data_IF_387467584841
#
_entry.id   IF_387467584841
#
_cell.length_a   1.000
_cell.length_b   1.000
_cell.length_c   1.000
_cell.angle_alpha   90.00
_cell.angle_beta   90.00
_cell.angle_gamma   90.00
#
_symmetry.space_group_name_H-M   'P 1'
#
loop_
_entity.id
_entity.type
_entity.pdbx_description
1 polymer ?
#
# COMPACT_ATOMS: atom_id res chain seq x y z
N UNK A 1 -8.60 -1.58 8.77
CA UNK A 1 -8.02 -1.23 7.83
C UNK A 1 -6.85 -0.61 7.40
N UNK A 2 -6.02 -1.22 6.74
CA UNK A 2 -4.65 -1.04 6.95
C UNK A 2 -4.23 1.02 6.51
N UNK A 3 -3.77 1.43 7.22
CA UNK A 3 -3.66 2.83 6.45
C UNK A 3 -2.32 3.28 6.75
N UNK A 4 -1.57 2.44 7.13
CA UNK A 4 0.17 2.68 6.89
C UNK A 4 1.02 1.53 6.50
N UNK A 5 1.80 1.91 5.33
CA UNK A 5 3.26 1.21 5.49
C UNK A 5 4.24 1.40 5.18
N UNK A 6 5.67 0.84 4.95
CA UNK A 6 6.72 1.09 4.68
C UNK A 6 7.25 0.59 3.33
N UNK A 7 6.93 0.99 2.73
CA UNK A 7 8.22 1.09 1.67
C UNK A 7 9.67 1.54 1.46
N UNK A 8 10.26 0.29 0.35
CA UNK A 8 11.60 0.68 0.23
C UNK A 8 11.91 2.36 -0.44
N UNK A 9 12.63 2.79 0.10
CA UNK A 9 12.91 4.41 -0.41
C UNK A 9 13.38 3.96 -1.80
N UNK A 10 14.06 3.73 -2.25
CA UNK A 10 14.56 3.37 -3.79
C UNK A 10 14.35 1.79 -4.37
N UNK A 11 12.71 1.32 -4.43
CA UNK A 11 12.19 0.22 -4.90
C UNK A 11 12.65 -0.92 -5.98
N UNK A 12 13.13 0.34 -6.93
CA UNK A 12 14.12 -0.69 -8.65
C UNK A 12 15.26 -1.95 -7.81
N UNK A 13 15.23 -2.44 -6.66
CA UNK A 13 16.28 -3.35 -6.30
C UNK A 13 15.89 -4.63 -5.63
N UNK A 14 15.18 -4.85 -6.00
CA UNK A 14 14.14 -6.15 -5.60
C UNK A 14 15.50 -7.33 -4.92
N UNK A 15 16.74 -7.23 -5.38
CA UNK A 15 17.80 -8.20 -4.46
C UNK A 15 18.59 -7.46 -3.68
N UNK A 16 18.55 -6.01 -3.16
CA UNK A 16 19.25 -5.67 -2.07
C UNK A 16 18.26 -5.62 -0.69
N UNK A 17 16.58 -5.69 -0.96
CA UNK A 17 16.15 -5.70 0.37
C UNK A 17 16.21 -6.71 1.33
N UNK A 18 17.86 -7.15 1.29
CA UNK A 18 18.48 -8.04 2.72
C UNK A 18 19.24 -7.12 3.20
N UNK A 19 19.00 -6.93 4.67
CA UNK A 19 19.32 -6.09 5.51
C UNK A 19 19.23 -4.22 6.12
N UNK A 20 19.60 -3.68 4.92
CA UNK A 20 19.31 -2.06 5.24
C UNK A 20 18.31 -0.90 4.80
N UNK A 21 18.04 -1.75 3.37
CA UNK A 21 16.92 -0.57 2.66
C UNK A 21 16.07 0.21 3.56
N UNK A 22 16.84 1.61 3.78
CA UNK A 22 15.92 2.64 4.00
C UNK A 22 14.69 2.75 3.82
N UNK A 23 13.48 2.48 4.95
CA UNK A 23 11.86 2.11 4.67
C UNK A 23 12.00 3.79 4.67
N UNK A 24 10.58 4.31 3.58
CA UNK A 24 9.84 5.53 4.02
C UNK A 24 8.67 4.83 4.21
N UNK A 25 7.80 5.56 5.52
CA UNK A 25 6.59 5.27 5.98
C UNK A 25 5.46 5.99 4.99
N UNK A 26 4.60 5.19 4.35
CA UNK A 26 3.63 6.07 3.34
C UNK A 26 2.13 6.10 4.31
N UNK A 27 1.60 6.79 4.37
CA UNK A 27 0.46 7.36 4.86
C UNK A 27 -0.66 7.67 4.09
N UNK A 28 -2.22 7.10 3.97
CA UNK A 28 -2.96 7.88 3.20
C UNK A 28 -2.65 9.24 2.55
N UNK A 29 -3.32 9.15 1.43
CA UNK A 29 -3.16 10.37 0.09
C UNK A 29 -1.35 10.70 -0.01
N UNK A 30 -0.14 10.42 0.75
CA UNK A 30 1.13 9.82 0.15
C UNK A 30 1.49 9.21 -1.10
N UNK A 31 2.38 9.66 -1.39
CA UNK A 31 3.18 8.57 -2.81
C UNK A 31 3.98 8.00 -2.45
N UNK A 32 3.72 6.70 -3.49
CA UNK A 32 4.35 5.73 -3.39
C UNK A 32 4.42 5.00 -4.83
N UNK A 33 5.52 4.39 -4.52
CA UNK A 33 6.13 3.19 -6.35
C UNK A 33 4.70 2.45 -6.39
N UNK A 34 4.37 2.03 -6.83
CA UNK A 34 3.35 0.88 -8.05
C UNK A 34 3.64 0.17 -8.52
N UNK A 35 4.26 -1.44 -8.79
CA UNK A 35 4.44 -2.01 -10.13
C UNK A 35 3.09 -2.02 -11.04
N UNK A 36 3.30 -1.70 -12.36
CA UNK A 36 2.35 -1.70 -13.20
C UNK A 36 2.63 -3.14 -14.20
N UNK A 37 1.34 -3.74 -14.89
CA UNK A 37 1.71 -4.98 -15.37
C UNK A 37 2.70 -5.14 -16.73
N UNK A 38 3.52 -3.84 -17.11
CA UNK A 38 4.87 -3.94 -17.78
C UNK A 38 5.68 -4.41 -16.92
N UNK A 39 5.24 -4.07 -15.70
CA UNK A 39 6.96 -4.75 -14.78
C UNK A 39 7.22 -2.65 -14.47
N UNK A 40 6.96 -1.72 -15.01
CA UNK A 40 7.25 -0.68 -14.24
C UNK A 40 6.71 0.01 -13.23
N UNK A 41 8.08 0.50 -12.25
CA UNK A 41 7.14 1.08 -11.26
C UNK A 41 7.03 3.05 -11.33
N UNK A 42 6.11 3.35 -11.27
CA UNK A 42 5.43 4.36 -10.95
C UNK A 42 5.31 5.02 -9.62
N UNK A 43 5.22 6.57 -9.62
CA UNK A 43 4.70 6.78 -8.86
C UNK A 43 3.33 7.25 -8.90
N UNK A 44 2.22 7.06 -7.22
CA UNK A 44 0.95 6.95 -7.53
C UNK A 44 1.16 7.53 -6.11
N UNK A 45 -0.44 8.50 -5.76
CA UNK A 45 -1.29 8.66 -4.80
C UNK A 45 -1.69 7.50 -4.23
N UNK A 46 -1.01 7.02 -2.52
CA UNK A 46 -2.11 6.28 -1.95
C UNK A 46 -3.81 6.86 -1.64
N UNK A 47 -4.62 6.90 -2.26
CA UNK A 47 -5.84 7.23 -2.16
C UNK A 47 -6.59 7.67 -3.37
N UNK A 48 -7.67 7.12 -3.72
CA UNK A 48 -8.67 7.27 -4.74
C UNK A 48 -9.53 8.51 -4.18
N UNK A 49 -9.48 9.58 -5.51
CA UNK A 49 -10.11 10.67 -5.24
C UNK A 49 -11.87 10.56 -5.58
N UNK A 50 -12.13 11.32 -4.91
CA UNK A 50 -13.42 11.43 -4.57
C UNK A 50 -14.28 13.15 -4.88
N UNK A 51 -14.69 13.24 -6.02
CA UNK A 51 -15.44 14.80 -6.22
C UNK A 51 -16.34 14.95 -4.57
N UNK A 52 -15.92 15.96 -3.54
CA UNK A 52 -16.78 16.65 -2.98
C UNK A 52 -16.92 15.68 -1.60
N UNK A 53 -16.23 14.55 -1.62
CA UNK A 53 -15.98 13.35 -0.51
C UNK A 53 -14.56 13.14 -0.11
N UNK A 54 -14.10 12.66 1.09
CA UNK A 54 -12.86 12.52 1.31
C UNK A 54 -12.27 11.23 0.87
N UNK A 55 -10.85 11.31 0.33
CA UNK A 55 -10.22 9.88 0.27
C UNK A 55 -10.59 8.52 0.20
N UNK A 56 -10.37 7.28 -0.44
CA UNK A 56 -10.38 6.24 -0.03
C UNK A 56 -9.17 5.29 -0.52
N UNK A 57 -8.39 4.74 0.74
CA UNK A 57 -6.99 3.94 -0.17
C UNK A 57 -7.23 2.42 -0.14
N UNK A 58 -8.33 2.21 0.66
CA UNK A 58 -9.27 0.70 0.82
C UNK A 58 -10.11 0.11 0.69
N UNK A 59 -10.51 -0.86 -0.72
CA UNK A 59 -11.37 -1.09 -0.71
C UNK A 59 -11.51 -2.79 0.10
N UNK A 60 -13.16 -2.77 0.15
CA UNK A 60 -13.27 -4.56 0.01
C UNK A 60 -13.36 -5.38 -1.04
N UNK A 61 -13.09 -7.09 -1.16
CA UNK A 61 -12.85 -7.55 -2.31
C UNK A 61 -14.41 -7.52 -3.13
N UNK A 62 -15.49 -7.71 -1.88
CA UNK A 62 -16.42 -8.01 -2.48
C UNK A 62 -17.52 -6.79 -2.91
N UNK A 63 -16.74 -5.39 -3.00
CA UNK A 63 -17.23 -4.94 -3.07
C UNK A 63 -16.30 -3.29 -4.01
N UNK A 64 -15.47 -4.45 -5.23
CA UNK A 64 -14.85 -4.11 -6.20
C UNK A 64 -15.86 -4.37 -7.56
N UNK A 65 -17.05 -4.29 -8.10
CA UNK A 65 -18.07 -4.42 -8.98
C UNK A 65 -18.90 -3.16 -8.99
N UNK A 66 -18.51 -2.30 -7.85
CA UNK A 66 -19.60 -0.70 -7.84
C UNK A 66 -18.49 0.09 -8.71
N UNK A 67 -19.50 1.53 -9.05
CA UNK A 67 -19.35 2.09 -10.05
C UNK A 67 -17.74 2.54 -9.84
N UNK A 68 -17.48 2.90 -8.44
CA UNK A 68 -15.98 3.73 -8.24
C UNK A 68 -14.89 2.65 -8.39
N UNK A 69 -15.01 1.04 -8.65
CA UNK A 69 -13.93 0.54 -8.25
C UNK A 69 -13.56 -0.49 -9.58
N UNK A 70 -14.67 -0.86 -10.07
CA UNK A 70 -15.33 -1.38 -11.44
C UNK A 70 -14.05 -1.68 -12.53
N UNK A 71 -13.82 -0.20 -13.27
CA UNK A 71 -12.87 0.27 -14.52
C UNK A 71 -11.95 -0.06 -13.63
N UNK A 72 -11.43 0.27 -12.70
CA UNK A 72 -9.85 0.37 -12.21
C UNK A 72 -9.56 -1.14 -11.78
N UNK A 73 -10.40 -1.73 -11.30
CA UNK A 73 -9.95 -3.60 -11.39
C UNK A 73 -9.36 -4.55 -12.45
N UNK A 74 -10.66 -3.88 -13.45
CA UNK A 74 -10.53 -4.39 -14.74
C UNK A 74 -9.28 -3.91 -15.85
N UNK A 75 -8.82 -2.58 -15.81
CA UNK A 75 -8.06 -2.25 -16.54
C UNK A 75 -6.73 -1.32 -16.12
N UNK A 76 -6.91 -1.25 -15.10
CA UNK A 76 -5.36 -0.42 -14.04
C UNK A 76 -5.22 -1.16 -12.48
N UNK A 77 -4.42 -2.47 -12.93
CA UNK A 77 -4.15 -3.01 -11.97
C UNK A 77 -3.06 -2.52 -11.24
N UNK A 78 -2.67 -2.41 -10.22
CA UNK A 78 -0.78 -2.49 -9.97
C UNK A 78 -0.75 -3.49 -8.99
N UNK A 79 0.46 -3.22 -8.26
CA UNK A 79 1.02 -3.87 -7.12
C UNK A 79 1.60 -3.15 -6.40
N UNK A 80 1.20 -3.21 -4.89
CA UNK A 80 2.05 -2.23 -4.11
C UNK A 80 3.66 -3.03 -3.56
N UNK A 81 4.56 -2.62 -3.41
CA UNK A 81 5.45 -3.19 -2.76
C UNK A 81 6.03 -3.04 -1.36
N UNK A 82 5.15 -3.74 -0.47
CA UNK A 82 5.32 -3.01 0.97
C UNK A 82 6.36 -4.24 1.80
N UNK A 83 7.32 -3.17 1.97
CA UNK A 83 8.19 -4.38 2.96
C UNK A 83 7.34 -4.81 4.66
N UNK A 84 6.40 -3.42 5.42
CA UNK A 84 5.78 -4.10 6.42
C UNK A 84 4.51 -2.84 6.17
N UNK A 85 3.51 -3.66 7.10
CA UNK A 85 1.94 -2.97 7.09
C UNK A 85 1.96 -2.70 8.67
N UNK A 86 1.01 -1.91 9.02
CA UNK A 86 0.79 -1.69 10.61
C UNK A 86 -0.87 -1.48 10.46
N UNK A 87 -1.19 -2.51 11.42
CA UNK A 87 -2.82 -2.53 12.05
C UNK A 87 -2.88 -1.88 13.87
N UNK A 88 -3.51 -1.41 13.92
CA UNK A 88 -3.62 -0.87 15.53
C UNK A 88 -5.06 -2.25 16.29
N UNK A 89 -5.14 -2.61 17.92
CA UNK A 89 -5.94 -3.54 18.54
C UNK A 89 -6.26 -2.68 19.64
N UNK A 90 -7.24 -2.94 20.11
CA UNK A 90 -7.43 -2.11 21.81
C UNK A 90 -8.23 -1.07 21.51
N UNK A 91 -8.94 -0.59 22.70
CA UNK A 91 -9.86 0.95 22.72
C UNK A 91 -9.10 2.07 21.77
N UNK A 92 -9.92 2.90 21.59
CA UNK A 92 -9.89 4.59 21.21
C UNK A 92 -8.88 5.12 22.36
N UNK A 93 -7.97 5.56 21.48
CA UNK A 93 -7.04 6.68 22.54
C UNK A 93 -6.05 5.62 23.45
N UNK A 94 -5.92 4.20 23.38
CA UNK A 94 -5.49 3.71 24.21
C UNK A 94 -4.98 2.34 23.12
N UNK A 95 -4.51 2.08 22.07
CA UNK A 95 -4.42 1.36 20.99
C UNK A 95 -2.97 1.05 20.74
N UNK A 96 -3.10 -0.37 20.90
CA UNK A 96 -1.76 -1.05 20.43
C UNK A 96 -1.34 -1.07 18.86
N UNK A 97 -0.48 -0.94 18.85
CA UNK A 97 0.38 -0.72 17.12
C UNK A 97 1.23 -2.05 16.87
N UNK A 98 0.84 -2.81 16.09
CA UNK A 98 1.12 -3.72 15.59
C UNK A 98 2.01 -4.12 14.03
N UNK A 99 3.21 -4.35 14.00
CA UNK A 99 3.85 -4.71 12.92
C UNK A 99 4.29 -5.77 12.26
N UNK A 100 3.41 -5.78 10.89
CA UNK A 100 3.41 -6.72 10.09
C UNK A 100 4.63 -7.13 9.49
N UNK A 101 5.64 -8.17 8.77
CA UNK A 101 6.28 -8.39 7.91
C UNK A 101 6.47 -9.71 7.44
N UNK A 102 7.55 -9.90 6.25
CA UNK A 102 7.28 -11.56 5.86
C UNK A 102 8.68 -11.66 6.65
N UNK A 103 9.08 -12.83 6.86
CA UNK A 103 9.90 -13.23 8.16
C UNK A 103 10.96 -13.38 7.32
N UNK A 104 11.08 -13.41 6.01
CA UNK A 104 12.73 -13.37 4.91
C UNK A 104 12.33 -12.00 4.89
N UNK A 105 11.95 -11.18 5.27
CA UNK A 105 12.55 -9.55 4.81
C UNK A 105 11.67 -9.12 3.32
N UNK A 106 11.08 -10.02 2.53
CA UNK A 106 10.62 -9.74 1.67
C UNK A 106 9.85 -8.90 1.10
N UNK A 107 9.22 -8.04 0.48
CA UNK A 107 8.12 -7.61 -0.47
C UNK A 107 7.16 -7.91 0.23
N UNK A 108 5.81 -7.81 0.81
CA UNK A 108 4.22 -8.27 0.95
C UNK A 108 3.91 -7.33 -0.15
N UNK A 109 3.50 -8.43 -1.39
CA UNK A 109 2.50 -7.52 -2.70
C UNK A 109 1.81 -7.07 -2.19
N UNK A 110 1.10 -6.48 -1.92
CA UNK A 110 -0.53 -5.97 -2.24
C UNK A 110 -1.44 -5.61 -3.12
#
# INVERSE_FOLDING_TARGET
MCNAFNTAKKPGNIREATSEVGSKLIRRTDQAHVKLPTGELVPMKWGFQRKGLGVVNNTRSDNLKSLMWKEAIENRRCLIPALSYYEWSGPKGNKQTHLFRSPNHDYLWI
#
